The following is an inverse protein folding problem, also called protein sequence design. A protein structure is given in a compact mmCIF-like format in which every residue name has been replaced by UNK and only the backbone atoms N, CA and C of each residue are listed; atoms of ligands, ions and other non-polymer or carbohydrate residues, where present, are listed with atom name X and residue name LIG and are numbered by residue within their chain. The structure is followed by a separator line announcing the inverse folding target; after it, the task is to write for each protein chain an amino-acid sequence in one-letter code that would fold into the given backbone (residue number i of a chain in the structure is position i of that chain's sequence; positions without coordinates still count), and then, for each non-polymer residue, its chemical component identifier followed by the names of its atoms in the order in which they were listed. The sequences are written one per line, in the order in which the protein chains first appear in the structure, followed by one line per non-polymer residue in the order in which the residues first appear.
data_IF_286034448181
#
_entry.id   IF_286034448181
#
_cell.length_a   1.000
_cell.length_b   1.000
_cell.length_c   1.000
_cell.angle_alpha   90.00
_cell.angle_beta   90.00
_cell.angle_gamma   90.00
#
_symmetry.space_group_name_H-M   'P 1'
#
loop_
_entity.id
_entity.type
_entity.pdbx_description
1 polymer ?
#
# COMPACT_ATOMS: atom_id res chain seq x y z
N UNK A 1 -46.67 21.47 -15.80
CA UNK A 1 -46.20 22.14 -15.71
C UNK A 1 -45.33 21.86 -14.62
N UNK A 2 -45.37 22.48 -13.46
CA UNK A 2 -44.11 21.63 -13.24
C UNK A 2 -43.98 20.77 -13.06
N UNK A 3 -44.48 19.49 -13.24
CA UNK A 3 -44.28 18.28 -13.27
C UNK A 3 -42.33 17.59 -13.85
N UNK A 4 -42.54 18.17 -14.73
CA UNK A 4 -41.73 18.10 -15.48
C UNK A 4 -39.96 18.26 -14.69
N UNK A 5 -40.08 19.39 -13.96
CA UNK A 5 -39.14 19.32 -13.16
C UNK A 5 -38.54 18.19 -12.51
N UNK A 6 -39.62 17.77 -12.00
CA UNK A 6 -39.27 16.19 -11.22
C UNK A 6 -38.36 15.21 -12.03
N UNK A 7 -38.84 15.45 -13.31
CA UNK A 7 -37.80 14.75 -13.79
C UNK A 7 -36.54 14.97 -14.47
N UNK A 8 -36.29 16.36 -14.14
CA UNK A 8 -35.31 16.41 -14.17
C UNK A 8 -34.34 16.12 -13.37
N UNK A 9 -34.65 15.76 -12.36
CA UNK A 9 -34.11 15.61 -11.48
C UNK A 9 -33.21 13.94 -10.99
N UNK A 10 -34.53 13.51 -11.46
CA UNK A 10 -33.80 11.87 -11.90
C UNK A 10 -32.95 11.52 -12.40
N UNK A 11 -32.72 12.55 -13.70
CA UNK A 11 -31.51 12.39 -14.81
C UNK A 11 -30.62 12.45 -13.77
N UNK A 12 -30.46 13.62 -13.06
CA UNK A 12 -28.82 13.78 -12.83
C UNK A 12 -28.88 12.60 -11.68
N UNK A 13 -29.55 12.25 -11.19
CA UNK A 13 -29.26 11.51 -9.85
C UNK A 13 -28.63 10.08 -10.79
N UNK A 14 -29.03 9.46 -11.68
CA UNK A 14 -28.13 8.45 -12.89
C UNK A 14 -27.23 8.97 -13.17
N UNK A 15 -27.05 10.19 -13.86
CA UNK A 15 -25.39 10.14 -14.12
C UNK A 15 -24.12 10.30 -12.92
N UNK A 16 -25.01 10.53 -11.68
CA UNK A 16 -23.76 10.53 -10.53
C UNK A 16 -23.51 9.10 -10.32
N UNK A 17 -24.60 7.85 -10.52
CA UNK A 17 -24.30 6.68 -10.20
C UNK A 17 -23.07 5.92 -11.16
N UNK A 18 -23.38 6.83 -12.31
CA UNK A 18 -22.38 6.12 -13.36
C UNK A 18 -20.70 6.39 -12.72
N UNK A 19 -20.40 7.31 -12.25
CA UNK A 19 -19.38 7.84 -11.55
C UNK A 19 -18.93 7.16 -10.86
N UNK A 20 -19.76 7.00 -9.77
CA UNK A 20 -19.55 6.41 -8.38
C UNK A 20 -18.98 4.81 -8.83
N UNK A 21 -18.86 3.97 -9.77
CA UNK A 21 -18.42 3.09 -9.99
C UNK A 21 -17.09 3.45 -10.22
N UNK A 22 -16.71 3.77 -11.32
CA UNK A 22 -15.46 3.72 -11.13
C UNK A 22 -14.55 4.54 -9.99
N UNK A 23 -15.14 5.48 -9.63
CA UNK A 23 -14.74 5.74 -8.06
C UNK A 23 -14.32 4.30 -7.39
N UNK A 24 -15.07 3.16 -7.08
CA UNK A 24 -15.27 1.77 -6.31
C UNK A 24 -13.93 1.33 -6.86
N UNK A 25 -13.89 1.83 -7.89
CA UNK A 25 -12.40 0.19 -8.28
C UNK A 25 -11.51 1.37 -7.57
N UNK A 26 -11.31 2.51 -7.71
CA UNK A 26 -10.22 3.47 -7.13
C UNK A 26 -10.11 3.09 -5.83
N UNK A 27 -11.02 3.28 -4.93
CA UNK A 27 -11.57 3.48 -3.54
C UNK A 27 -11.06 1.77 -3.19
N UNK A 28 -11.15 0.83 -4.06
CA UNK A 28 -10.69 -0.35 -3.18
C UNK A 28 -9.33 -0.95 -3.67
N UNK A 29 -8.20 0.00 -4.11
CA UNK A 29 -6.69 0.20 -4.23
C UNK A 29 -6.46 0.91 -3.38
N UNK A 30 -5.71 1.36 -2.25
CA UNK A 30 -5.28 2.18 -1.77
C UNK A 30 -3.68 1.91 -1.51
N UNK A 31 -3.23 2.84 -1.05
CA UNK A 31 -1.57 3.26 -0.98
C UNK A 31 -1.33 3.31 0.97
N UNK A 32 -0.32 2.17 1.08
CA UNK A 32 0.49 2.34 2.57
C UNK A 32 1.91 2.94 2.20
N UNK A 33 1.84 3.95 2.55
CA UNK A 33 3.01 5.17 2.63
C UNK A 33 4.19 4.75 3.77
N UNK A 34 5.09 4.34 3.85
CA UNK A 34 6.42 3.85 4.10
C UNK A 34 7.52 4.90 4.11
N UNK A 35 8.36 5.67 4.92
CA UNK A 35 9.44 6.06 4.74
C UNK A 35 10.67 5.33 5.82
N UNK A 36 11.64 5.35 5.10
CA UNK A 36 12.81 4.78 5.32
C UNK A 36 13.94 5.90 5.39
N UNK A 37 14.55 5.64 7.12
CA UNK A 37 15.70 6.92 7.46
C UNK A 37 16.74 6.08 7.52
N UNK A 38 18.06 6.37 7.80
CA UNK A 38 19.44 5.51 8.05
C UNK A 38 18.68 4.19 9.64
N UNK A 39 18.91 3.15 9.19
CA UNK A 39 18.74 2.18 9.99
C UNK A 39 17.34 1.87 10.56
N UNK A 40 16.29 2.26 9.71
CA UNK A 40 14.77 2.28 10.46
C UNK A 40 13.95 2.44 9.23
N UNK A 41 12.49 2.05 9.50
CA UNK A 41 11.49 3.02 8.61
C UNK A 41 10.89 3.83 10.02
N UNK A 42 10.20 4.71 9.66
CA UNK A 42 9.82 5.76 10.57
C UNK A 42 8.12 5.42 10.70
N UNK A 43 7.56 4.18 10.25
CA UNK A 43 6.54 3.72 11.13
C UNK A 43 7.20 2.32 11.18
N UNK A 44 6.81 1.85 12.45
CA UNK A 44 7.37 0.39 12.83
C UNK A 44 5.99 -0.76 13.19
N UNK A 45 4.86 -0.23 13.27
CA UNK A 45 3.56 -0.27 13.27
C UNK A 45 2.25 0.12 12.44
N UNK A 46 1.81 -0.84 11.84
CA UNK A 46 0.90 0.07 11.27
C UNK A 46 -0.76 -1.06 10.89
N UNK A 47 -1.91 -0.59 11.01
CA UNK A 47 -3.20 -1.20 11.47
C UNK A 47 -3.75 -1.14 10.01
N UNK A 48 -4.40 -1.77 9.15
CA UNK A 48 -4.93 -1.54 8.13
C UNK A 48 -6.32 -2.67 7.98
N UNK A 49 -7.71 -2.32 7.07
CA UNK A 49 -8.37 -3.15 7.21
C UNK A 49 -7.78 -4.05 5.88
N UNK A 50 -8.76 -5.53 5.53
CA UNK A 50 -8.53 -5.97 4.60
C UNK A 50 -8.49 -5.23 2.99
N UNK A 51 -7.87 -5.54 2.06
CA UNK A 51 -8.11 -4.82 0.52
C UNK A 51 -6.86 -5.06 -0.04
N UNK A 52 -6.58 -4.35 -0.92
CA UNK A 52 -6.26 -4.26 -1.80
C UNK A 52 -4.79 -2.93 -1.81
N UNK A 53 -3.86 -3.45 -1.34
CA UNK A 53 -2.93 -1.74 -1.25
C UNK A 53 -1.46 -1.92 -2.16
N UNK A 54 -1.39 -0.82 -2.71
CA UNK A 54 0.36 -0.18 -3.32
C UNK A 54 0.97 0.77 -2.02
N UNK A 55 2.07 -0.34 -1.92
CA UNK A 55 3.43 0.30 -1.25
C UNK A 55 4.14 0.93 -1.96
N UNK A 56 4.15 2.32 -0.77
CA UNK A 56 5.20 3.07 -1.53
C UNK A 56 6.03 3.81 -0.45
N UNK A 57 7.16 2.96 -1.05
CA UNK A 57 8.25 3.27 0.22
C UNK A 57 9.18 4.72 -0.26
N UNK A 58 9.68 5.30 0.09
CA UNK A 58 10.54 6.63 0.43
C UNK A 58 12.10 6.89 0.77
N UNK A 59 13.23 6.66 0.09
CA UNK A 59 14.21 7.16 0.63
C UNK A 59 14.51 8.17 1.32
N UNK A 60 14.91 8.36 2.82
CA UNK A 60 14.78 9.48 3.49
C UNK A 60 16.35 9.60 3.65
N UNK A 61 17.27 10.21 3.12
CA UNK A 61 18.73 10.43 3.39
C UNK A 61 19.58 9.54 3.49
N UNK A 62 18.71 7.84 3.43
CA UNK A 62 19.79 6.89 3.51
C UNK A 62 21.09 7.00 2.03
N UNK A 63 22.05 6.94 2.37
CA UNK A 63 22.84 7.05 1.07
C UNK A 63 23.28 6.00 -0.18
N UNK A 64 22.43 5.13 -0.04
CA UNK A 64 22.24 4.26 -1.16
C UNK A 64 20.67 3.66 -1.58
N UNK A 65 20.57 2.62 -2.27
CA UNK A 65 19.36 2.38 -2.46
C UNK A 65 18.93 1.61 -1.79
N UNK A 66 17.71 1.42 -1.43
CA UNK A 66 16.76 0.63 -0.43
C UNK A 66 15.39 -0.33 -1.25
N UNK A 67 15.07 -1.44 -0.52
CA UNK A 67 13.65 -1.64 -1.44
C UNK A 67 12.82 -2.12 -0.31
N UNK A 68 12.00 -3.01 -0.62
CA UNK A 68 11.18 -3.46 0.76
C UNK A 68 10.91 -4.83 0.44
N UNK A 69 10.25 -5.40 1.43
CA UNK A 69 10.05 -7.35 1.42
C UNK A 69 8.74 -7.33 2.80
N UNK A 70 7.57 -7.70 2.50
CA UNK A 70 6.35 -7.52 3.41
C UNK A 70 6.66 -10.16 3.39
N UNK A 71 6.35 -10.07 4.16
CA UNK A 71 5.75 -11.71 4.85
C UNK A 71 5.13 -11.76 5.93
N UNK A 72 4.67 -12.97 5.95
CA UNK A 72 3.45 -12.96 7.30
C UNK A 72 4.18 -13.40 8.32
N UNK A 73 4.16 -12.65 9.26
CA UNK A 73 4.36 -13.11 10.69
C UNK A 73 4.79 -14.72 10.61
N UNK A 74 5.86 -14.99 11.83
CA UNK A 74 5.92 -16.33 11.72
C UNK A 74 6.82 -17.23 10.45
N UNK A 75 6.89 -16.39 9.18
CA UNK A 75 7.64 -17.03 8.13
C UNK A 75 9.03 -16.77 7.97
N UNK A 76 9.75 -17.38 7.84
CA UNK A 76 11.29 -16.85 8.11
C UNK A 76 11.63 -16.00 6.80
N UNK A 77 12.27 -14.60 7.29
CA UNK A 77 12.00 -13.92 6.86
C UNK A 77 13.30 -13.89 5.38
N UNK A 78 14.43 -14.37 5.66
CA UNK A 78 15.69 -14.80 5.25
C UNK A 78 15.31 -16.08 3.90
N UNK A 79 14.06 -16.40 3.66
CA UNK A 79 13.75 -17.43 2.31
C UNK A 79 12.92 -16.31 1.16
N UNK A 80 13.23 -16.05 0.51
CA UNK A 80 12.78 -15.80 -0.28
C UNK A 80 11.08 -15.82 -1.01
N UNK A 81 10.79 -17.38 -0.95
CA UNK A 81 9.57 -18.53 -1.26
C UNK A 81 8.57 -17.86 0.17
N UNK A 82 9.05 -17.20 0.94
CA UNK A 82 7.96 -16.78 2.17
C UNK A 82 7.61 -15.26 1.93
N UNK A 83 8.70 -14.74 0.41
CA UNK A 83 8.19 -12.99 0.24
C UNK A 83 7.17 -13.29 -0.17
N UNK A 84 6.00 -12.04 -0.33
CA UNK A 84 5.06 -11.57 -1.05
C UNK A 84 5.35 -10.65 -2.00
N UNK A 85 5.68 -11.26 -3.24
CA UNK A 85 6.53 -10.56 -4.35
C UNK A 85 5.66 -9.39 -4.81
N UNK A 86 4.76 -9.59 -4.78
CA UNK A 86 3.80 -8.40 -4.93
C UNK A 86 3.96 -6.57 -4.49
N UNK A 87 4.52 -7.04 -2.92
CA UNK A 87 4.68 -6.05 -2.37
C UNK A 87 6.25 -5.55 -2.30
N UNK A 88 7.11 -6.05 -3.74
CA UNK A 88 8.56 -5.34 -3.80
C UNK A 88 8.45 -3.93 -4.32
N UNK A 89 9.31 -3.15 -4.29
CA UNK A 89 9.31 -2.49 -5.06
C UNK A 89 9.43 -2.65 -6.68
N UNK A 90 8.92 -1.47 -7.44
CA UNK A 90 9.27 -2.08 -8.82
C UNK A 90 10.44 -1.71 -9.29
N UNK A 91 11.02 -0.89 -8.68
CA UNK A 91 12.25 -0.21 -8.80
C UNK A 91 13.61 0.45 -7.44
N UNK A 92 14.82 -0.34 -7.24
CA UNK A 92 15.30 0.30 -6.25
C UNK A 92 14.87 2.24 -6.07
N UNK A 93 14.84 1.91 -4.67
CA UNK A 93 14.65 3.25 -4.14
C UNK A 93 16.26 4.20 -4.10
N UNK A 94 16.13 4.93 -4.84
CA UNK A 94 17.47 6.01 -4.29
C UNK A 94 17.25 6.86 -3.58
N UNK A 95 18.18 7.44 -3.01
CA UNK A 95 17.82 7.98 -1.92
C UNK A 95 17.46 10.20 -2.56
N UNK A 96 16.35 10.23 -2.11
CA UNK A 96 15.52 11.23 -1.73
C UNK A 96 14.01 10.75 -3.26
N UNK A 97 14.69 9.30 -3.74
CA UNK A 97 13.21 9.11 -4.14
C UNK A 97 12.25 8.19 -3.54
N UNK A 98 11.12 7.88 -4.28
CA UNK A 98 9.78 6.90 -3.89
C UNK A 98 9.40 6.03 -5.38
N UNK A 99 9.16 5.10 -4.97
CA UNK A 99 9.15 3.95 -5.50
C UNK A 99 8.13 3.11 -4.97
N UNK A 100 7.34 2.29 -5.68
CA UNK A 100 5.93 1.86 -5.20
C UNK A 100 6.23 0.10 -6.10
N UNK A 101 5.34 -0.45 -5.02
CA UNK A 101 4.80 -1.79 -5.18
C UNK A 101 3.79 -1.94 -6.47
N UNK A 102 3.35 -3.70 -6.81
CA UNK A 102 1.99 -3.66 -7.05
C UNK A 102 1.05 -4.03 -6.16
N UNK A 103 -0.06 -3.86 -6.74
CA UNK A 103 -0.80 -3.98 -6.21
C UNK A 103 -1.06 -5.20 -5.42
N UNK A 104 -1.36 -5.46 -3.71
CA UNK A 104 -1.36 -6.52 -3.30
C UNK A 104 -2.55 -6.61 -2.47
N UNK A 105 -2.54 -7.98 -2.69
CA UNK A 105 -4.17 -8.17 -1.88
C UNK A 105 -3.61 -9.02 -0.67
N UNK A 106 -4.26 -7.69 0.71
CA UNK A 106 -3.52 -8.26 2.04
C UNK A 106 -4.95 -8.61 2.88
N UNK A 107 -4.96 -10.32 3.41
CA UNK A 107 -5.83 -10.79 4.08
C UNK A 107 -5.74 -10.50 5.62
N UNK A 108 -6.86 -10.84 5.76
CA UNK A 108 -6.59 -10.55 7.46
C UNK A 108 -5.30 -11.53 8.08
N UNK A 109 -4.46 -10.62 9.12
CA UNK A 109 -3.82 -11.13 9.96
C UNK A 109 -2.69 -10.59 10.08
N UNK A 110 -1.15 -11.05 10.43
CA UNK A 110 -0.11 -9.91 11.29
C UNK A 110 0.80 -10.10 9.98
N UNK A 111 1.69 -8.98 9.80
CA UNK A 111 2.79 -9.14 8.48
C UNK A 111 3.87 -8.74 8.90
N UNK A 112 5.08 -9.17 8.86
CA UNK A 112 6.74 -8.04 8.91
C UNK A 112 6.89 -7.29 7.79
N UNK A 113 7.63 -6.33 7.83
CA UNK A 113 8.08 -5.55 6.67
C UNK A 113 9.57 -5.30 7.12
N UNK A 114 10.51 -5.07 6.05
CA UNK A 114 11.65 -4.84 6.32
C UNK A 114 12.40 -4.61 4.72
N UNK A 115 13.53 -4.01 4.76
CA UNK A 115 14.43 -3.62 4.20
C UNK A 115 15.58 -4.39 4.12
N UNK A 116 15.73 -5.49 2.95
CA UNK A 116 17.14 -6.32 3.18
C UNK A 116 18.39 -5.60 2.74
N UNK A 117 17.88 -3.64 2.29
CA UNK A 117 19.25 -3.21 2.27
C UNK A 117 19.38 -2.29 3.11
N UNK A 118 18.61 -1.86 4.23
CA UNK A 118 18.45 -1.50 5.43
C UNK A 118 18.82 -2.36 7.09
N UNK A 119 20.00 -2.96 7.34
CA UNK A 119 19.92 -4.49 7.98
C UNK A 119 19.24 -3.66 9.25
N UNK A 120 18.75 -2.83 10.03
CA UNK A 120 18.33 -2.35 11.02
C UNK A 120 16.95 -1.99 11.07
N UNK A 121 16.56 -2.14 10.05
CA UNK A 121 15.33 -1.60 9.53
C UNK A 121 14.42 -3.01 9.45
N UNK A 122 14.13 -3.93 10.69
CA UNK A 122 13.59 -5.34 10.55
C UNK A 122 12.20 -5.04 11.97
N UNK A 123 11.39 -6.18 11.48
CA UNK A 123 10.66 -6.14 12.84
C UNK A 123 9.49 -5.34 13.07
N UNK A 124 9.26 -4.97 11.73
CA UNK A 124 8.45 -3.81 11.37
C UNK A 124 7.21 -4.40 11.46
N UNK A 125 5.56 -4.20 12.12
CA UNK A 125 4.42 -5.21 12.22
C UNK A 125 3.77 -4.32 11.52
N UNK A 126 2.87 -5.25 10.16
CA UNK A 126 1.49 -4.94 9.86
C UNK A 126 0.59 -5.75 10.57
N UNK A 127 -0.68 -5.12 10.66
CA UNK A 127 -1.95 -5.75 11.30
C UNK A 127 -2.89 -5.46 10.28
N UNK A 128 -3.70 -6.41 9.57
CA UNK A 128 -4.37 -6.64 8.85
C UNK A 128 -5.49 -7.36 9.30
N UNK A 129 -6.95 -6.20 10.05
CA UNK A 129 -8.12 -6.79 10.42
C UNK A 129 -9.46 -7.07 9.22
#
# INVERSE_FOLDING_TARGET
MKKVIAILVLTIGVVLNANAQDSMVDKSMKTIELEQTPGEFTKKSLTVNEGTYVFEIKNNGIDHNVGFVLVKKGKDISKPENHIQTAYVTAPVKTGDTQKSKPTKLEKGEYIYFCPLNPTATDNLLIVE
#
